data_IF_979707243590
#
_entry.id   IF_979707243590
#
_cell.length_a   1.000
_cell.length_b   1.000
_cell.length_c   1.000
_cell.angle_alpha   90.00
_cell.angle_beta   90.00
_cell.angle_gamma   90.00
#
_symmetry.space_group_name_H-M   'P 1'
#
loop_
_entity.id
_entity.type
_entity.pdbx_description
1 polymer ?
#
# COMPACT_ATOMS: atom_id res chain seq x y z
N UNK A 1 -21.71 -1.59 23.77
CA UNK A 1 -20.05 -1.63 24.17
C UNK A 1 -19.08 -1.95 23.07
N UNK A 2 -19.64 -2.31 21.48
CA UNK A 2 -18.76 -1.80 20.53
C UNK A 2 -19.09 -0.78 20.13
N UNK A 3 -19.83 0.33 20.16
CA UNK A 3 -19.88 1.77 19.45
C UNK A 3 -18.83 2.66 20.05
N UNK A 4 -18.24 2.12 21.40
CA UNK A 4 -16.93 3.37 22.10
C UNK A 4 -15.85 2.75 21.64
N UNK A 5 -15.60 1.42 21.06
CA UNK A 5 -14.21 0.84 20.34
C UNK A 5 -14.18 1.39 19.00
N UNK A 6 -15.03 1.96 18.09
CA UNK A 6 -15.12 1.90 17.05
C UNK A 6 -14.79 3.68 17.01
N UNK A 7 -15.47 4.31 18.36
CA UNK A 7 -15.00 5.61 18.48
C UNK A 7 -13.72 5.68 18.82
N UNK A 8 -12.86 5.55 19.09
CA UNK A 8 -11.55 5.07 19.80
C UNK A 8 -10.16 5.05 18.54
N UNK A 9 -10.65 3.98 17.91
CA UNK A 9 -9.76 3.69 16.60
C UNK A 9 -9.97 4.49 15.50
N UNK A 10 -11.42 5.56 15.58
CA UNK A 10 -11.21 6.96 15.01
C UNK A 10 -10.49 7.68 15.39
N UNK A 11 -10.08 8.05 16.60
CA UNK A 11 -9.66 9.42 17.41
C UNK A 11 -8.07 8.90 16.57
N UNK A 12 -7.60 8.00 16.33
CA UNK A 12 -5.87 7.77 15.81
C UNK A 12 -6.64 8.13 14.16
N UNK A 13 -7.05 7.92 14.00
CA UNK A 13 -7.32 8.23 11.71
C UNK A 13 -7.27 9.39 12.15
N UNK A 14 -7.54 10.85 13.08
CA UNK A 14 -7.87 11.89 13.00
C UNK A 14 -6.09 12.80 13.56
N UNK A 15 -5.92 12.04 14.76
CA UNK A 15 -4.36 12.44 14.85
C UNK A 15 -3.53 11.45 13.92
N UNK A 16 -2.89 12.66 13.02
CA UNK A 16 -2.27 12.37 12.17
C UNK A 16 -0.50 12.21 12.30
N UNK A 17 -0.66 11.17 12.52
CA UNK A 17 0.81 10.22 12.69
C UNK A 17 1.98 10.86 11.79
N UNK A 18 3.02 10.69 11.78
CA UNK A 18 4.18 11.48 11.14
C UNK A 18 4.16 10.07 10.48
N UNK A 19 3.98 9.01 10.45
CA UNK A 19 3.94 7.76 9.49
C UNK A 19 2.79 7.90 8.83
N UNK A 20 1.49 8.34 9.01
CA UNK A 20 0.27 8.34 8.37
C UNK A 20 1.10 9.41 6.87
N UNK A 21 0.93 10.34 7.25
CA UNK A 21 1.39 11.82 6.30
C UNK A 21 2.92 11.49 5.29
N UNK A 22 3.69 10.28 5.78
CA UNK A 22 4.52 9.75 4.88
C UNK A 22 4.13 9.19 3.49
N UNK A 23 3.16 8.00 4.36
CA UNK A 23 2.26 7.33 2.91
C UNK A 23 1.20 7.86 2.38
N UNK A 24 0.47 8.77 2.71
CA UNK A 24 -0.22 9.91 2.38
C UNK A 24 0.78 10.22 0.94
N UNK A 25 1.64 11.16 1.25
CA UNK A 25 2.49 11.60 0.04
C UNK A 25 3.06 10.88 -0.48
N UNK A 26 3.56 9.42 -0.22
CA UNK A 26 3.90 8.13 -0.92
C UNK A 26 2.61 8.29 -2.24
N UNK A 27 1.55 7.85 -1.43
CA UNK A 27 0.33 6.98 -2.23
C UNK A 27 -0.13 8.29 -3.60
N UNK A 28 -0.06 9.53 -3.01
CA UNK A 28 -0.46 10.54 -4.15
C UNK A 28 1.07 10.59 -5.42
N UNK A 29 1.90 10.33 -5.17
CA UNK A 29 2.78 10.69 -6.09
C UNK A 29 3.00 9.18 -6.76
N UNK A 30 2.55 7.68 -6.57
CA UNK A 30 2.64 6.75 -6.96
C UNK A 30 1.40 6.63 -8.47
N UNK A 31 2.18 6.67 -9.53
CA UNK A 31 1.96 6.21 -10.76
C UNK A 31 1.39 4.88 -10.87
N UNK A 32 0.17 4.39 -10.40
CA UNK A 32 -0.46 3.04 -10.81
C UNK A 32 -0.57 2.37 -11.93
N UNK A 33 -1.48 3.28 -13.10
CA UNK A 33 -1.50 3.00 -14.22
C UNK A 33 -1.27 2.08 -15.06
N UNK A 34 0.29 1.69 -14.95
CA UNK A 34 0.53 0.38 -15.38
C UNK A 34 -0.03 -1.24 -15.12
N UNK A 35 -0.84 -1.14 -13.67
CA UNK A 35 -0.91 -2.00 -13.20
C UNK A 35 -2.69 -1.85 -13.30
N UNK A 36 -3.65 -3.12 -13.60
CA UNK A 36 -4.74 -3.17 -13.85
C UNK A 36 -5.60 -3.07 -12.63
N UNK A 37 -6.54 -1.92 -12.37
CA UNK A 37 -6.96 -1.92 -10.89
C UNK A 37 -7.51 -3.27 -10.63
N UNK A 38 -8.62 -3.91 -11.24
CA UNK A 38 -9.15 -5.35 -10.93
C UNK A 38 -8.50 -6.45 -11.81
N UNK A 39 -7.81 -7.60 -11.62
CA UNK A 39 -7.91 -8.94 -12.58
C UNK A 39 -9.25 -8.86 -13.69
N UNK A 40 -8.86 -9.06 -14.71
CA UNK A 40 -9.62 -8.93 -15.73
C UNK A 40 -10.34 -10.34 -15.38
N UNK A 41 -11.85 -10.19 -14.52
CA UNK A 41 -12.41 -11.21 -14.39
C UNK A 41 -13.48 -11.43 -15.18
N UNK A 42 -14.32 -12.29 -16.05
CA UNK A 42 -15.30 -12.31 -17.16
C UNK A 42 -16.42 -12.53 -16.24
N UNK A 43 -16.13 -13.57 -15.05
CA UNK A 43 -16.87 -14.39 -14.51
C UNK A 43 -16.85 -14.59 -12.72
N UNK A 44 -17.79 -13.82 -12.00
CA UNK A 44 -17.25 -13.61 -10.83
C UNK A 44 -17.51 -12.47 -10.03
N UNK A 45 -17.39 -12.06 -8.72
CA UNK A 45 -17.18 -11.01 -7.68
C UNK A 45 -15.94 -10.18 -8.59
N UNK A 46 -16.30 -9.16 -8.30
CA UNK A 46 -15.03 -7.97 -8.50
C UNK A 46 -14.05 -8.27 -7.15
N UNK A 47 -12.48 -8.95 -7.26
CA UNK A 47 -11.90 -9.02 -6.42
C UNK A 47 -11.50 -7.68 -6.06
N UNK A 48 -10.71 -7.78 -4.71
CA UNK A 48 -10.13 -6.71 -4.33
C UNK A 48 -9.17 -5.66 -5.29
N UNK A 49 -8.70 -4.43 -4.85
CA UNK A 49 -8.02 -3.33 -6.01
C UNK A 49 -6.67 -3.94 -5.27
N UNK A 50 -6.17 -4.47 -7.28
CA UNK A 50 -4.65 -4.28 -7.22
C UNK A 50 -4.06 -3.24 -6.61
N UNK A 51 -4.86 -2.21 -7.14
CA UNK A 51 -3.68 -1.12 -6.44
C UNK A 51 -3.45 -0.72 -5.04
N UNK A 52 -4.90 -1.10 -4.35
CA UNK A 52 -4.90 -0.94 -2.53
C UNK A 52 -3.90 -2.39 -2.05
N UNK A 53 -3.97 -3.41 -2.89
CA UNK A 53 -2.68 -4.31 -2.66
C UNK A 53 -1.34 -4.08 -2.66
N UNK A 54 -1.34 -3.10 -3.61
CA UNK A 54 -0.15 -2.68 -4.06
C UNK A 54 0.50 -1.45 -3.34
N UNK A 55 -0.40 -1.21 -2.64
CA UNK A 55 0.25 0.31 -1.54
C UNK A 55 0.41 -0.48 0.12
N UNK A 56 -0.72 -1.46 0.29
CA UNK A 56 -0.22 -2.62 1.85
C UNK A 56 1.18 -3.33 1.44
N UNK A 57 1.42 -3.98 -0.21
CA UNK A 57 3.31 -4.47 0.02
C UNK A 57 3.84 -3.31 -0.03
N UNK A 58 3.66 -2.24 -0.50
CA UNK A 58 4.66 -1.43 -0.46
C UNK A 58 5.22 -0.87 1.04
N UNK A 59 3.82 -0.47 2.19
CA UNK A 59 3.89 -0.42 3.76
C UNK A 59 4.81 -1.82 4.17
N UNK A 60 4.00 -3.09 3.58
CA UNK A 60 4.81 -4.33 4.21
C UNK A 60 6.76 -3.84 3.98
N UNK A 61 7.38 -3.22 2.55
CA UNK A 61 8.51 -3.42 2.57
C UNK A 61 8.88 -2.06 3.37
N UNK A 62 8.23 -0.95 3.25
CA UNK A 62 9.22 0.14 4.13
C UNK A 62 8.79 -0.11 5.99
N UNK A 63 8.17 -1.04 6.13
CA UNK A 63 8.06 -1.15 7.80
C UNK A 63 8.94 -2.87 8.05
N UNK A 64 9.84 -3.19 6.96
CA UNK A 64 10.26 -4.07 6.83
C UNK A 64 9.94 -5.59 7.45
N UNK A 65 8.77 -5.82 6.86
CA UNK A 65 7.55 -7.24 7.48
C UNK A 65 8.21 -8.09 6.75
N UNK A 66 8.15 -8.84 7.56
CA UNK A 66 9.07 -10.64 6.94
C UNK A 66 7.74 -11.62 6.44
N UNK A 67 6.89 -11.63 6.77
CA UNK A 67 6.07 -12.04 6.67
C UNK A 67 4.49 -11.41 6.57
N UNK A 68 3.44 -11.79 5.71
CA UNK A 68 2.14 -11.53 5.45
C UNK A 68 1.19 -10.87 6.43
N UNK A 69 0.91 -12.30 7.62
CA UNK A 69 0.78 -12.18 8.74
C UNK A 69 1.03 -10.87 9.30
N UNK A 70 2.02 -10.77 9.58
CA UNK A 70 2.67 -9.11 10.19
C UNK A 70 1.89 -8.13 9.54
N UNK A 71 2.11 -8.50 7.87
CA UNK A 71 1.55 -7.16 7.58
C UNK A 71 -0.38 -6.90 7.72
N UNK A 72 -1.29 -8.52 7.62
CA UNK A 72 -2.01 -8.26 8.27
C UNK A 72 -2.44 -7.55 9.59
N UNK A 73 -1.88 -8.22 10.41
CA UNK A 73 -1.70 -7.65 11.93
C UNK A 73 -2.01 -6.15 11.69
N UNK A 74 -0.39 -5.38 11.47
CA UNK A 74 -0.56 -4.26 11.02
C UNK A 74 -0.98 -3.36 10.42
N UNK A 75 -1.95 -3.42 9.59
CA UNK A 75 -3.01 -2.70 9.03
C UNK A 75 -4.13 -2.87 9.46
N UNK A 76 -4.52 -3.91 10.51
CA UNK A 76 -5.50 -4.23 11.33
C UNK A 76 -5.35 -3.09 12.23
N UNK A 77 -4.59 -2.90 13.00
CA UNK A 77 -3.84 -2.10 14.42
C UNK A 77 -3.73 -0.83 13.83
N UNK A 78 -3.97 -0.82 12.47
CA UNK A 78 -3.27 0.90 11.83
C UNK A 78 -4.49 0.82 10.73
N UNK A 79 -6.00 1.05 10.94
CA UNK A 79 -6.96 1.15 10.27
C UNK A 79 -6.35 2.46 9.46
N UNK A 80 -6.53 3.40 9.88
CA UNK A 80 -5.76 4.85 8.68
C UNK A 80 -5.06 4.09 7.71
N UNK A 81 -4.06 3.58 7.95
CA UNK A 81 -2.95 3.19 6.58
C UNK A 81 -4.22 1.87 5.89
N UNK A 82 -4.53 1.13 6.68
CA UNK A 82 -5.01 0.41 5.41
C UNK A 82 -6.51 1.27 4.45
N UNK A 83 -7.07 1.92 4.92
CA UNK A 83 -7.78 3.26 4.26
C UNK A 83 -6.77 3.81 3.14
N UNK A 84 -5.93 4.30 3.49
CA UNK A 84 -4.86 4.62 2.64
C UNK A 84 -4.76 4.39 1.47
N UNK A 85 -4.51 2.84 1.64
CA UNK A 85 -3.84 1.94 0.46
C UNK A 85 -5.43 1.70 -0.11
N UNK A 86 -6.30 1.72 0.46
CA UNK A 86 -7.98 1.94 -0.74
C UNK A 86 -8.86 0.90 -0.14
N UNK A 87 -8.29 0.35 0.85
CA UNK A 87 -9.59 -0.34 1.73
C UNK A 87 -10.78 0.15 2.41
N UNK A 88 -11.93 -0.41 2.07
CA UNK A 88 -13.12 -0.29 2.71
C UNK A 88 -12.85 -0.58 4.04
N UNK A 89 -12.62 0.56 4.93
CA UNK A 89 -12.59 0.39 6.60
C UNK A 89 -13.85 -0.35 7.12
N UNK A 90 -15.13 -0.23 6.49
CA UNK A 90 -15.94 -1.41 7.48
C UNK A 90 -15.90 -2.64 7.07
N UNK A 91 -15.11 -2.69 6.04
CA UNK A 91 -14.64 -4.38 5.95
C UNK A 91 -14.07 -4.99 6.34
N UNK A 92 -13.52 -6.54 5.93
CA UNK A 92 -12.82 -7.14 6.91
C UNK A 92 -11.32 -6.68 5.85
N UNK A 93 -10.07 -7.15 6.32
CA UNK A 93 -9.33 -6.35 5.31
C UNK A 93 -8.96 -8.34 4.98
N UNK A 94 -8.30 -7.66 3.60
CA UNK A 94 -8.24 -8.61 2.39
C UNK A 94 -7.20 -10.46 3.23
N UNK A 95 -7.30 -11.41 3.22
CA UNK A 95 -7.05 -12.18 3.69
C UNK A 95 -5.32 -12.74 3.84
N UNK A 96 -4.32 -13.45 4.69
CA UNK A 96 -3.58 -14.14 4.13
C UNK A 96 -3.18 -14.62 2.86
N UNK A 97 -4.04 -15.32 2.12
CA UNK A 97 -4.19 -15.78 1.05
C UNK A 97 -4.50 -14.76 -0.39
N UNK A 98 -5.02 -13.76 0.24
CA UNK A 98 -5.26 -13.01 -1.00
C UNK A 98 -3.95 -11.92 -1.12
N UNK A 99 -3.11 -11.87 -0.42
CA UNK A 99 -1.94 -11.15 0.00
C UNK A 99 -1.07 -12.02 -0.78
N UNK A 100 -1.13 -13.27 -0.61
CA UNK A 100 -0.11 -14.31 -0.45
C UNK A 100 -0.44 -14.64 -2.21
N UNK A 101 -1.31 -14.42 -2.73
CA UNK A 101 -1.14 -14.18 -3.80
C UNK A 101 -1.09 -13.46 -4.74
N UNK A 102 -1.53 -12.41 -4.40
CA UNK A 102 -0.93 -10.79 -5.12
C UNK A 102 0.34 -10.73 -5.35
N UNK A 103 1.46 -11.21 -3.67
CA UNK A 103 2.42 -11.28 -3.78
C UNK A 103 3.52 -12.30 -5.33
N UNK A 104 3.01 -13.26 -5.37
CA UNK A 104 3.05 -14.42 -6.22
C UNK A 104 3.18 -14.01 -7.57
N UNK A 105 1.80 -13.31 -8.03
CA UNK A 105 1.45 -13.20 -9.05
C UNK A 105 2.22 -11.91 -9.94
N UNK A 106 2.33 -10.69 -8.75
CA UNK A 106 3.22 -9.47 -9.14
C UNK A 106 4.34 -9.76 -10.15
N UNK A 107 3.70 -9.07 -11.34
CA UNK A 107 5.48 -9.56 -11.96
C UNK A 107 6.51 -7.96 -11.66
N UNK A 108 7.76 -8.95 -11.06
CA UNK A 108 8.74 -7.91 -10.87
C UNK A 108 9.12 -6.97 -11.68
N UNK A 109 9.34 -7.04 -13.24
CA UNK A 109 9.55 -6.14 -13.74
C UNK A 109 8.91 -4.61 -13.88
N UNK A 110 7.15 -5.12 -13.87
CA UNK A 110 6.67 -4.05 -13.92
C UNK A 110 7.00 -2.85 -12.60
N UNK A 111 7.06 -4.16 -11.15
CA UNK A 111 7.52 -2.93 -10.39
C UNK A 111 8.62 -2.31 -10.17
N UNK A 112 9.68 -3.02 -10.67
CA UNK A 112 10.99 -2.59 -11.25
C UNK A 112 10.74 -1.11 -11.97
N UNK A 113 10.20 -1.39 -13.27
CA UNK A 113 10.26 -0.25 -13.97
C UNK A 113 9.18 1.02 -13.43
N UNK A 114 8.62 0.72 -12.47
CA UNK A 114 7.38 1.68 -11.74
C UNK A 114 8.51 2.50 -10.67
N UNK A 115 9.20 2.02 -10.55
CA UNK A 115 10.00 2.36 -8.82
C UNK A 115 11.44 3.22 -9.58
N UNK A 116 11.61 2.77 -10.94
CA UNK A 116 12.79 3.39 -11.31
C UNK A 116 11.91 4.34 -12.25
N UNK A 117 10.57 4.48 -12.73
CA UNK A 117 10.37 5.99 -13.30
C UNK A 117 9.55 7.17 -12.02
N UNK A 118 9.11 6.04 -10.74
CA UNK A 118 8.80 7.37 -9.48
C UNK A 118 10.47 7.71 -9.35
N UNK A 119 11.25 6.86 -9.19
CA UNK A 119 12.58 7.25 -8.69
C UNK A 119 12.77 8.90 -9.58
N UNK A 120 12.81 8.39 -10.79
CA UNK A 120 13.36 9.90 -11.77
C UNK A 120 12.65 10.58 -11.74
N UNK A 121 11.16 10.67 -11.24
CA UNK A 121 9.96 12.02 -11.62
C UNK A 121 10.14 12.69 -10.23
N UNK A 122 10.64 11.57 -8.61
CA UNK A 122 10.55 12.17 -7.78
C UNK A 122 12.25 13.59 -7.32
N UNK A 123 13.02 12.63 -8.57
CA UNK A 123 14.24 13.15 -9.29
C UNK A 123 14.46 14.73 -9.44
N UNK A 124 13.12 14.92 -10.48
CA UNK A 124 13.34 15.99 -11.39
C UNK A 124 12.21 16.87 -10.46
N UNK A 125 11.65 16.70 -9.63
CA UNK A 125 10.53 17.59 -8.45
C UNK A 125 11.61 17.97 -7.80
N UNK A 126 12.62 17.37 -7.41
CA UNK A 126 13.50 17.73 -6.31
C UNK A 126 13.10 17.46 -4.80
N UNK A 127 12.69 16.22 -4.97
CA UNK A 127 12.27 15.41 -3.63
C UNK A 127 13.14 14.36 -3.15
N UNK A 128 14.34 14.13 -4.14
CA UNK A 128 15.40 13.48 -3.52
C UNK A 128 16.58 13.54 -4.08
N UNK A 129 17.81 13.59 -3.77
CA UNK A 129 19.24 13.91 -3.98
C UNK A 129 19.58 12.74 -5.09
N UNK A 130 20.85 13.24 -5.85
CA UNK A 130 20.99 12.01 -6.74
C UNK A 130 21.79 11.22 -5.87
N UNK A 131 22.64 11.16 -5.26
CA UNK A 131 23.16 10.97 -4.13
C UNK A 131 22.95 9.24 -3.66
N UNK A 132 21.17 8.92 -3.91
CA UNK A 132 21.05 7.67 -3.70
C UNK A 132 20.64 6.80 -5.40
N UNK A 133 21.05 7.56 -6.09
CA UNK A 133 20.74 6.33 -7.09
C UNK A 133 22.04 5.68 -7.71
N UNK A 134 23.28 5.81 -7.28
CA UNK A 134 24.30 5.84 -7.41
C UNK A 134 24.34 4.02 -6.90
N UNK A 135 23.83 3.53 -5.91
CA UNK A 135 24.19 2.56 -5.34
C UNK A 135 23.10 1.47 -5.90
N UNK A 136 22.07 1.97 -6.60
CA UNK A 136 21.22 0.84 -7.39
C UNK A 136 22.11 0.49 -8.74
N UNK A 137 23.07 0.47 -8.77
CA UNK A 137 23.71 0.18 -10.76
C UNK A 137 24.02 -1.35 -10.25
#
# INVERSE_FOLDING_TARGET
MLERQLIFDCIDLFSGNKKSKFYEKIFDTIDLSCIPEHPQSIRGPKGYSMHALFRAFIIMKCEKQRHITQLVDFLDNNRYLAYLCGFDVFKALPSYSVFQRFIRNIDNNQIKNLMKKQVLSLNKLGFIENSFISKVG
#
